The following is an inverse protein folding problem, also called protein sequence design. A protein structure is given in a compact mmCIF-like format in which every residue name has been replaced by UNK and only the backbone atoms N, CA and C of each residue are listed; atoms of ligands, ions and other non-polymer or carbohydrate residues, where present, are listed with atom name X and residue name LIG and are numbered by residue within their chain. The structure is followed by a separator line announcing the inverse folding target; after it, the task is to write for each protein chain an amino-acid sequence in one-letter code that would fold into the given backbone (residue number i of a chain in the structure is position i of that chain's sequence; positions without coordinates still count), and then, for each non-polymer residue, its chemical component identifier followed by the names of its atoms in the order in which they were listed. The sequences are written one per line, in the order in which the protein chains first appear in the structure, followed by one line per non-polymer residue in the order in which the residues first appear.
data_IF_320989763935
#
_entry.id   IF_320989763935
#
_cell.length_a   1.000
_cell.length_b   1.000
_cell.length_c   1.000
_cell.angle_alpha   90.00
_cell.angle_beta   90.00
_cell.angle_gamma   90.00
#
_symmetry.space_group_name_H-M   'P 1'
#
loop_
_entity.id
_entity.type
_entity.pdbx_description
1 polymer ?
#
# COMPACT_ATOMS: atom_id res chain seq x y z
N UNK A 1 1.05 4.59 -11.07
CA UNK A 1 1.76 4.13 -9.68
C UNK A 1 0.92 3.06 -9.40
N UNK A 2 1.51 1.96 -8.38
CA UNK A 2 1.13 0.41 -7.77
C UNK A 2 0.52 1.05 -6.47
N UNK A 3 -0.47 0.19 -6.13
CA UNK A 3 -0.37 0.37 -4.62
C UNK A 3 -1.46 -1.23 -3.95
N UNK A 4 -0.81 -1.25 -2.71
CA UNK A 4 -1.37 -3.12 -2.13
C UNK A 4 -0.88 -2.80 -0.40
N UNK A 5 -1.29 -4.20 -0.08
CA UNK A 5 -1.35 -4.10 1.20
C UNK A 5 -1.06 -5.76 1.20
N UNK A 6 0.19 -6.04 1.80
CA UNK A 6 0.35 -7.44 2.42
C UNK A 6 0.48 -7.96 3.74
N UNK A 7 0.07 -9.10 4.16
CA UNK A 7 -0.21 -9.42 5.43
C UNK A 7 0.98 -10.07 6.49
N UNK A 8 1.31 -10.40 7.15
CA UNK A 8 1.98 -11.61 8.20
C UNK A 8 1.34 -12.62 8.29
N UNK A 9 2.17 -14.01 8.06
CA UNK A 9 1.65 -15.43 8.16
C UNK A 9 0.25 -15.47 9.55
N UNK A 10 0.48 -14.87 10.41
CA UNK A 10 0.06 -14.61 11.87
C UNK A 10 -1.01 -13.89 11.36
N UNK A 11 -1.29 -12.85 10.49
CA UNK A 11 -2.13 -11.88 10.99
C UNK A 11 -2.19 -10.27 11.62
N UNK A 12 -0.89 -10.88 12.35
CA UNK A 12 -0.98 -9.62 13.26
C UNK A 12 -0.35 -7.93 13.06
N UNK A 13 0.57 -8.03 11.36
CA UNK A 13 0.77 -7.26 10.50
C UNK A 13 0.58 -6.70 9.28
N UNK A 14 -0.15 -5.79 9.20
CA UNK A 14 -0.66 -5.56 7.44
C UNK A 14 0.80 -4.94 7.11
N UNK A 15 1.02 -4.71 5.95
CA UNK A 15 1.67 -3.43 5.44
C UNK A 15 1.69 -3.21 3.93
N UNK A 16 1.18 -1.56 4.09
CA UNK A 16 0.26 -0.69 3.12
C UNK A 16 1.27 -0.45 2.23
N UNK A 17 1.65 -0.50 0.99
CA UNK A 17 2.94 0.29 -0.19
C UNK A 17 2.53 1.25 -1.18
N UNK A 18 2.71 1.91 -1.21
CA UNK A 18 2.51 2.85 -2.94
C UNK A 18 4.29 3.66 -3.22
N UNK A 19 4.24 2.87 -4.87
CA UNK A 19 5.00 3.11 -5.31
C UNK A 19 5.13 4.59 -5.98
N UNK A 20 6.72 4.95 -5.80
CA UNK A 20 6.95 6.59 -5.73
C UNK A 20 7.21 6.91 -7.03
N UNK A 21 7.43 6.03 -8.34
CA UNK A 21 7.60 5.65 -9.63
C UNK A 21 6.80 4.21 -10.37
N UNK A 22 6.48 4.61 -11.42
CA UNK A 22 5.87 3.64 -11.89
C UNK A 22 6.57 2.15 -12.07
N UNK A 23 6.22 1.22 -11.39
CA UNK A 23 6.02 -0.40 -10.86
C UNK A 23 5.76 -1.06 -12.48
N UNK A 24 6.33 -2.45 -12.62
CA UNK A 24 6.17 -3.43 -13.18
C UNK A 24 5.18 -4.10 -11.52
N UNK A 25 4.08 -4.78 -12.43
CA UNK A 25 3.39 -5.71 -11.61
C UNK A 25 4.24 -6.98 -10.72
N UNK A 26 5.37 -7.73 -11.21
CA UNK A 26 6.16 -8.41 -11.10
C UNK A 26 7.33 -7.82 -10.42
N UNK A 27 7.35 -6.96 -10.31
CA UNK A 27 8.60 -6.27 -9.10
C UNK A 27 7.96 -5.80 -8.22
N UNK A 28 6.31 -5.15 -8.36
CA UNK A 28 5.67 -4.74 -6.82
C UNK A 28 5.16 -5.89 -5.76
N UNK A 29 5.18 -7.19 -6.67
CA UNK A 29 4.87 -8.58 -5.81
C UNK A 29 5.87 -8.81 -5.18
N UNK A 30 7.39 -8.52 -5.90
CA UNK A 30 8.87 -9.05 -5.10
C UNK A 30 8.75 -8.20 -4.34
N UNK A 31 8.27 -6.96 -3.92
CA UNK A 31 8.66 -6.39 -2.61
C UNK A 31 7.63 -7.13 -1.63
N UNK A 32 6.67 -7.32 -1.40
CA UNK A 32 6.03 -8.42 -0.27
C UNK A 32 6.76 -9.91 -0.09
N UNK A 33 6.89 -10.35 -1.29
CA UNK A 33 7.44 -11.60 -1.08
C UNK A 33 8.88 -11.84 -0.87
N UNK A 34 9.78 -11.26 -1.57
CA UNK A 34 11.00 -10.90 -1.35
C UNK A 34 11.48 -9.97 -0.78
N UNK A 35 11.04 -8.74 -0.58
CA UNK A 35 12.00 -7.62 0.23
C UNK A 35 11.41 -7.77 1.61
N UNK A 36 9.87 -7.74 2.25
CA UNK A 36 9.31 -7.84 3.32
C UNK A 36 8.73 -9.37 3.89
N UNK A 37 9.16 -10.00 3.06
CA UNK A 37 8.65 -11.72 3.82
C UNK A 37 7.31 -12.10 4.32
N UNK A 38 6.50 -11.52 3.33
CA UNK A 38 5.01 -11.44 3.67
C UNK A 38 4.28 -12.68 2.52
N UNK A 39 3.38 -13.85 2.98
CA UNK A 39 3.07 -14.93 2.06
C UNK A 39 2.02 -14.29 1.28
N UNK A 40 1.50 -13.56 1.63
CA UNK A 40 0.34 -13.09 1.00
C UNK A 40 0.52 -11.05 1.19
N UNK A 41 -0.52 -10.99 -0.38
CA UNK A 41 -0.46 -9.80 -0.68
C UNK A 41 -1.75 -9.34 -1.67
N UNK A 42 -2.55 -8.34 -1.65
CA UNK A 42 -3.51 -7.73 -2.24
C UNK A 42 -3.40 -6.45 -2.92
N UNK A 43 -3.13 -6.75 -4.46
CA UNK A 43 -2.95 -5.86 -4.98
C UNK A 43 -4.30 -4.48 -5.43
N UNK A 44 -3.91 -3.23 -5.00
CA UNK A 44 -5.32 -2.11 -4.68
C UNK A 44 -5.13 -1.50 -6.06
N UNK A 45 -6.14 -0.63 -5.85
CA UNK A 45 -6.70 0.16 -7.30
C UNK A 45 -4.94 1.00 -7.76
N UNK A 46 -4.88 0.75 -8.79
CA UNK A 46 -3.34 1.37 -9.55
C UNK A 46 -4.24 2.70 -10.15
N UNK A 47 -5.24 3.39 -10.32
CA UNK A 47 -5.63 4.47 -10.73
C UNK A 47 -6.14 4.95 -9.29
N UNK A 48 -6.19 5.15 -8.59
CA UNK A 48 -6.07 5.73 -7.88
C UNK A 48 -5.43 5.18 -6.71
N UNK A 49 -4.26 5.84 -6.44
CA UNK A 49 -2.96 5.56 -5.43
C UNK A 49 -2.77 6.90 -4.67
N UNK A 50 -3.34 7.25 -3.35
CA UNK A 50 -3.24 8.36 -2.27
C UNK A 50 -3.07 7.80 -0.70
N UNK A 51 -2.21 8.76 -0.37
CA UNK A 51 -1.89 8.76 0.99
C UNK A 51 -1.85 9.74 1.72
N UNK A 52 -2.59 9.56 2.86
CA UNK A 52 -2.83 10.92 3.87
C UNK A 52 -2.14 10.42 4.62
N UNK A 53 -0.87 10.89 5.14
CA UNK A 53 -0.09 10.81 6.68
C UNK A 53 0.65 11.57 6.57
N UNK A 54 0.15 12.66 7.37
CA UNK A 54 0.38 13.95 7.97
C UNK A 54 1.82 13.95 9.13
N UNK A 55 2.26 12.73 9.47
CA UNK A 55 3.58 12.41 10.19
C UNK A 55 4.14 12.43 9.39
N UNK A 56 4.46 12.51 8.11
CA UNK A 56 5.36 11.89 7.48
C UNK A 56 5.16 12.99 6.21
N UNK A 57 4.38 14.25 6.32
CA UNK A 57 4.48 15.51 5.55
C UNK A 57 3.87 14.96 4.17
N UNK A 58 2.83 14.11 4.15
CA UNK A 58 2.31 13.70 2.93
C UNK A 58 1.28 13.47 2.47
N UNK A 59 0.53 14.35 2.07
CA UNK A 59 -1.07 14.51 1.75
C UNK A 59 -1.86 14.24 0.46
N UNK A 60 -1.55 13.62 -0.79
CA UNK A 60 -1.73 13.52 -1.62
C UNK A 60 -3.27 14.16 -2.04
N UNK A 61 -3.55 14.97 -3.25
CA UNK A 61 -4.43 15.62 -3.41
C UNK A 61 -4.95 14.95 -5.07
N UNK A 62 -6.24 14.70 -5.09
CA UNK A 62 -7.04 14.94 -6.53
C UNK A 62 -8.22 14.65 -6.40
N UNK A 63 -9.26 13.88 -7.21
CA UNK A 63 -10.70 13.42 -7.43
C UNK A 63 -10.83 12.71 -6.11
N UNK A 64 -12.38 12.52 -5.96
CA UNK A 64 -13.20 11.77 -5.43
C UNK A 64 -12.54 10.42 -4.73
N UNK A 65 -12.46 9.86 -3.77
CA UNK A 65 -11.74 8.70 -3.31
C UNK A 65 -13.08 7.81 -2.67
N UNK A 66 -12.76 6.25 -3.57
CA UNK A 66 -13.11 5.69 -3.29
C UNK A 66 -13.45 5.00 -1.55
N UNK A 67 -13.45 3.65 -1.31
CA UNK A 67 -12.86 2.90 0.28
C UNK A 67 -11.74 3.20 0.32
N UNK A 68 -11.68 3.74 1.67
CA UNK A 68 -10.42 4.26 2.36
C UNK A 68 -10.30 2.97 3.32
N UNK A 69 -8.63 2.56 3.82
CA UNK A 69 -8.26 2.13 4.94
C UNK A 69 -8.25 2.81 5.42
N UNK A 70 -8.33 3.45 7.12
CA UNK A 70 -7.76 4.22 8.23
C UNK A 70 -6.98 3.34 9.06
N UNK A 71 -5.82 3.83 9.84
CA UNK A 71 -5.70 3.14 11.23
C UNK A 71 -6.06 4.77 12.13
N UNK A 72 -6.82 4.50 13.16
CA UNK A 72 -7.24 5.10 14.28
C UNK A 72 -6.43 4.52 15.32
N UNK A 73 -5.50 5.91 15.83
CA UNK A 73 -5.05 5.69 17.42
C UNK A 73 -5.85 5.89 18.15
N UNK A 74 -5.60 4.89 19.52
CA UNK A 74 -6.58 5.16 20.64
C UNK A 74 -6.25 6.65 21.16
#
# INVERSE_FOLDING_TARGET
MRNGVGTSADGTRAVFAISAAPVTFWEFGRLFRDGLGLPDALYLDGSVSRLHAPSIGRSDRGVRMGPIVGVLGE
#
